data_IF_187499092848
#
_entry.id   IF_187499092848
#
_cell.length_a   1.000
_cell.length_b   1.000
_cell.length_c   1.000
_cell.angle_alpha   90.00
_cell.angle_beta   90.00
_cell.angle_gamma   90.00
#
_symmetry.space_group_name_H-M   'P 1'
#
loop_
_entity.id
_entity.type
_entity.pdbx_description
1 polymer ?
#
# COMPACT_ATOMS: atom_id res chain seq x y z
N UNK A 1 14.52 2.95 -14.05
CA UNK A 1 15.67 3.93 -14.40
C UNK A 1 16.33 2.31 -15.01
N UNK A 2 16.82 1.52 -13.75
CA UNK A 2 17.53 0.34 -14.11
C UNK A 2 16.65 -0.35 -14.96
N UNK A 3 15.24 -0.11 -15.39
CA UNK A 3 14.68 -1.32 -16.53
C UNK A 3 15.92 -0.76 -17.73
N UNK A 4 15.22 -1.71 -18.35
CA UNK A 4 16.45 -1.59 -19.76
C UNK A 4 15.47 -0.59 -20.83
N UNK A 5 14.21 -0.93 -20.23
CA UNK A 5 13.42 0.36 -21.33
C UNK A 5 13.67 1.60 -21.11
N UNK A 6 13.62 2.16 -19.29
CA UNK A 6 14.21 3.58 -18.56
C UNK A 6 15.73 3.91 -19.22
N UNK A 7 16.38 2.60 -18.89
CA UNK A 7 17.87 2.86 -19.70
C UNK A 7 17.95 3.69 -20.59
N UNK A 8 17.68 2.74 -22.02
CA UNK A 8 17.53 2.89 -22.93
C UNK A 8 16.78 4.89 -23.21
N UNK A 9 15.94 4.80 -23.12
CA UNK A 9 14.76 6.38 -22.77
C UNK A 9 16.06 7.69 -22.44
N UNK A 10 16.64 7.11 -20.97
CA UNK A 10 17.69 8.04 -20.50
C UNK A 10 19.28 8.44 -21.53
N UNK A 11 19.38 7.41 -22.11
CA UNK A 11 20.84 6.99 -22.92
C UNK A 11 20.24 8.07 -24.66
N UNK A 12 19.06 7.88 -24.83
CA UNK A 12 18.74 8.17 -25.97
C UNK A 12 18.75 10.19 -25.64
N UNK A 13 18.44 10.49 -24.50
CA UNK A 13 17.74 11.87 -24.01
C UNK A 13 19.03 13.10 -23.93
N UNK A 14 18.69 13.73 -24.90
CA UNK A 14 19.77 14.86 -25.33
C UNK A 14 19.68 16.11 -24.11
N UNK A 15 19.27 15.65 -22.73
CA UNK A 15 19.15 16.79 -22.02
C UNK A 15 20.73 17.14 -21.19
N UNK A 16 20.99 18.56 -21.26
CA UNK A 16 22.12 18.35 -20.83
C UNK A 16 22.18 18.90 -19.21
N UNK A 17 20.90 18.48 -18.58
CA UNK A 17 20.68 18.41 -17.33
C UNK A 17 19.89 17.38 -16.72
N UNK A 18 19.69 16.18 -15.60
CA UNK A 18 19.21 15.36 -15.78
C UNK A 18 18.91 15.34 -14.58
N UNK A 19 17.50 15.33 -13.62
CA UNK A 19 17.41 15.03 -12.34
C UNK A 19 16.17 13.82 -12.04
N UNK A 20 16.62 13.43 -10.98
CA UNK A 20 15.51 11.43 -10.62
C UNK A 20 15.85 11.99 -9.35
N UNK A 21 13.94 11.97 -9.21
CA UNK A 21 13.17 11.68 -8.30
C UNK A 21 12.81 10.39 -7.92
N UNK A 22 12.87 10.00 -6.50
CA UNK A 22 12.82 8.88 -6.15
C UNK A 22 12.31 8.56 -4.41
N UNK A 23 11.39 8.25 -4.01
CA UNK A 23 11.38 7.67 -2.48
C UNK A 23 12.47 6.90 -1.96
N UNK A 24 13.17 6.15 -2.47
CA UNK A 24 13.87 4.78 -2.39
C UNK A 24 15.14 5.04 -3.06
N UNK A 25 16.37 5.07 -2.63
CA UNK A 25 17.66 5.37 -3.58
C UNK A 25 18.23 3.53 -3.52
N UNK A 26 18.02 2.61 -2.80
CA UNK A 26 18.28 1.37 -2.98
C UNK A 26 17.63 0.98 -3.03
N UNK A 27 18.13 -0.09 -3.84
CA UNK A 27 17.32 -1.44 -4.92
C UNK A 27 17.55 -2.84 -4.45
N UNK A 28 16.62 -3.68 -3.97
CA UNK A 28 17.49 -5.12 -3.93
C UNK A 28 17.98 -5.58 -4.73
N UNK A 29 18.21 -5.54 -6.07
CA UNK A 29 18.73 -6.16 -6.72
C UNK A 29 19.93 -5.55 -6.76
N UNK A 30 20.49 -4.46 -6.14
CA UNK A 30 22.16 -4.14 -6.70
C UNK A 30 22.41 -2.68 -7.53
N UNK A 31 21.17 -2.79 -8.32
CA UNK A 31 21.16 -1.55 -9.76
C UNK A 31 21.17 -0.09 -9.37
N UNK A 32 20.81 0.25 -7.95
CA UNK A 32 20.74 1.39 -7.91
C UNK A 32 22.71 2.39 -8.03
N UNK A 33 23.65 1.62 -8.46
CA UNK A 33 24.34 2.03 -9.39
C UNK A 33 24.53 2.75 -10.34
N UNK A 34 23.82 2.35 -10.87
CA UNK A 34 23.31 2.45 -12.13
C UNK A 34 22.55 4.05 -12.00
N UNK A 35 21.95 4.57 -11.19
CA UNK A 35 21.49 5.90 -10.83
C UNK A 35 22.61 7.02 -10.92
N UNK A 36 23.50 6.55 -10.70
CA UNK A 36 24.83 7.57 -10.21
C UNK A 36 25.53 7.86 -11.63
N UNK A 37 25.06 6.83 -12.65
CA UNK A 37 26.47 7.06 -14.28
C UNK A 37 24.70 8.26 -14.67
N UNK A 38 23.34 8.22 -14.42
CA UNK A 38 22.68 9.23 -15.12
C UNK A 38 22.51 10.62 -14.58
N UNK A 39 22.40 10.24 -13.37
CA UNK A 39 22.31 11.47 -12.64
C UNK A 39 23.27 12.18 -11.31
N UNK A 40 24.23 11.98 -11.38
CA UNK A 40 25.56 12.07 -10.47
C UNK A 40 25.14 11.38 -9.34
N UNK A 41 26.36 11.94 -8.52
CA UNK A 41 26.43 12.06 -6.77
C UNK A 41 25.73 13.01 -5.99
N UNK A 42 25.03 13.66 -6.39
CA UNK A 42 24.28 14.85 -5.40
C UNK A 42 23.27 14.40 -5.17
N UNK A 43 22.65 13.83 -3.93
CA UNK A 43 21.70 13.64 -4.09
C UNK A 43 21.06 14.97 -2.53
N UNK A 44 19.43 15.38 -3.19
CA UNK A 44 18.88 16.26 -2.10
C UNK A 44 18.03 15.58 -1.41
N UNK A 45 17.95 15.70 -0.37
CA UNK A 45 16.81 15.09 1.14
C UNK A 45 16.14 16.14 1.62
N UNK A 46 15.24 15.60 1.53
CA UNK A 46 13.80 17.20 2.45
C UNK A 46 14.81 17.29 4.15
N UNK A 47 14.54 18.44 4.51
CA UNK A 47 14.60 18.42 5.88
C UNK A 47 13.96 17.56 6.55
N UNK A 48 14.72 16.91 7.68
CA UNK A 48 14.05 15.68 8.39
C UNK A 48 12.70 16.50 9.45
N UNK A 49 12.41 17.65 9.67
CA UNK A 49 12.12 18.22 10.32
C UNK A 49 10.45 18.28 9.56
N UNK A 50 9.97 17.98 8.70
CA UNK A 50 8.86 17.82 8.19
C UNK A 50 8.61 16.23 7.78
N UNK A 51 9.27 15.24 8.88
CA UNK A 51 8.56 14.15 8.46
C UNK A 51 7.71 13.82 9.64
N UNK A 52 6.34 13.14 9.34
CA UNK A 52 5.81 12.74 10.37
C UNK A 52 5.88 11.55 10.84
N UNK A 53 6.42 11.46 12.17
CA UNK A 53 6.58 9.69 12.75
C UNK A 53 5.29 9.24 13.05
N UNK A 54 5.23 7.92 12.05
CA UNK A 54 3.86 7.44 12.29
C UNK A 54 3.53 6.87 13.61
N UNK A 55 2.87 6.63 14.64
CA UNK A 55 2.26 5.79 15.60
C UNK A 55 2.47 4.16 15.40
N UNK A 56 2.90 3.29 15.49
CA UNK A 56 3.42 1.70 15.13
C UNK A 56 2.12 1.19 16.05
N UNK A 57 1.33 0.20 15.72
CA UNK A 57 0.56 -0.46 16.81
C UNK A 57 0.69 -1.66 16.16
N UNK A 58 1.61 -3.05 17.11
CA UNK A 58 1.30 -4.40 16.73
C UNK A 58 0.34 -5.05 17.26
N UNK A 59 -0.38 -5.86 16.49
CA UNK A 59 -2.17 -6.20 17.20
C UNK A 59 -1.35 -7.96 16.99
N UNK A 60 -0.73 -8.14 18.02
CA UNK A 60 -1.09 -10.08 18.26
C UNK A 60 -2.00 -10.54 18.00
N UNK A 61 -2.12 -11.73 17.18
CA UNK A 61 -3.37 -12.45 17.36
C UNK A 61 -2.55 -14.14 16.98
N UNK A 62 -3.84 -15.00 17.57
CA UNK A 62 -3.65 -16.23 18.04
C UNK A 62 -3.83 -16.88 17.34
N UNK A 63 -4.35 -16.74 15.76
CA UNK A 63 -4.66 -17.18 14.54
C UNK A 63 -3.55 -17.62 13.94
N UNK A 64 -3.71 -18.97 13.54
CA UNK A 64 -2.31 -19.52 12.97
C UNK A 64 -2.11 -19.15 11.90
N UNK A 65 -1.00 -18.40 11.65
CA UNK A 65 -0.41 -18.85 10.12
C UNK A 65 0.21 -20.43 9.34
N UNK A 66 -0.34 -20.67 8.49
CA UNK A 66 0.06 -22.15 8.07
C UNK A 66 2.07 -21.77 7.95
N UNK A 67 2.04 -22.96 8.76
CA UNK A 67 3.36 -22.98 8.98
C UNK A 67 3.95 -24.17 8.20
N UNK A 68 4.91 -24.00 7.73
CA UNK A 68 5.32 -24.96 6.38
C UNK A 68 6.94 -24.47 5.40
N UNK A 69 7.99 -25.17 5.91
CA UNK A 69 9.11 -24.83 5.03
C UNK A 69 8.65 -24.62 3.33
N UNK A 70 7.99 -25.74 3.00
CA UNK A 70 7.24 -26.18 1.33
C UNK A 70 6.30 -25.15 1.20
N UNK A 71 5.59 -24.39 1.48
CA UNK A 71 4.10 -24.02 1.33
C UNK A 71 4.49 -22.59 0.62
N UNK A 72 4.17 -23.09 -0.49
CA UNK A 72 4.62 -20.82 -1.14
C UNK A 72 4.04 -20.45 -0.48
N UNK A 73 4.55 -19.02 -0.50
CA UNK A 73 3.95 -18.04 0.22
C UNK A 73 2.76 -17.29 -0.22
N UNK A 74 2.56 -17.26 -1.24
CA UNK A 74 0.98 -16.87 -1.88
C UNK A 74 0.08 -17.59 -1.37
N UNK A 75 0.43 -18.71 -1.33
CA UNK A 75 -0.94 -20.12 -0.86
C UNK A 75 -1.09 -19.86 0.64
N UNK A 76 -0.35 -19.71 1.56
CA UNK A 76 -0.15 -19.34 2.88
C UNK A 76 -1.11 -17.98 3.25
N UNK A 77 -0.63 -16.76 2.12
CA UNK A 77 -1.42 -15.49 2.63
C UNK A 77 -2.63 -15.84 1.95
N UNK A 78 -3.28 -16.98 0.96
CA UNK A 78 -4.47 -16.89 0.76
C UNK A 78 -5.51 -17.83 2.06
N UNK A 79 -4.14 -18.54 2.35
CA UNK A 79 -5.12 -19.39 3.52
C UNK A 79 -6.15 -18.63 4.74
N UNK A 80 -5.52 -17.40 5.22
CA UNK A 80 -4.84 -15.98 6.15
C UNK A 80 -6.19 -15.98 5.59
N UNK A 81 -6.31 -15.05 4.40
CA UNK A 81 -7.29 -14.20 3.97
C UNK A 81 -8.53 -14.93 3.72
N UNK A 82 -8.72 -16.16 3.76
CA UNK A 82 -9.23 -16.82 3.48
C UNK A 82 -10.00 -17.53 5.23
N UNK A 83 -9.88 -17.25 5.94
CA UNK A 83 -9.71 -17.18 7.48
C UNK A 83 -11.18 -16.56 8.51
N UNK A 84 -12.39 -16.68 8.34
CA UNK A 84 -13.19 -15.95 9.21
C UNK A 84 -12.97 -15.24 10.34
N UNK A 85 -12.01 -15.95 10.79
CA UNK A 85 -11.87 -14.73 12.37
C UNK A 85 -11.36 -14.13 11.81
N UNK A 86 -10.06 -14.04 11.01
CA UNK A 86 -9.01 -13.22 10.29
C UNK A 86 -9.39 -11.87 9.48
N UNK A 87 -10.83 -12.53 8.65
CA UNK A 87 -11.23 -11.13 8.47
C UNK A 87 -12.46 -10.58 9.23
N UNK A 88 -12.83 -11.30 10.52
CA UNK A 88 -13.68 -10.54 11.49
C UNK A 88 -12.60 -9.87 12.08
N UNK A 89 -11.56 -10.09 12.68
CA UNK A 89 -9.83 -9.48 13.42
C UNK A 89 -9.82 -7.97 12.83
N UNK A 90 -9.59 -8.51 11.18
CA UNK A 90 -9.37 -7.18 10.89
C UNK A 90 -10.58 -6.65 10.34
N UNK A 91 -11.52 -6.60 10.28
CA UNK A 91 -12.28 -5.68 10.46
C UNK A 91 -13.17 -5.08 11.79
N UNK A 92 -12.71 -5.74 13.02
CA UNK A 92 -12.93 -5.00 14.05
C UNK A 92 -12.01 -3.82 14.28
N UNK A 93 -10.77 -4.05 13.53
CA UNK A 93 -9.42 -3.47 14.34
C UNK A 93 -10.00 -1.79 13.27
N UNK A 94 -10.57 -2.31 12.13
CA UNK A 94 -10.57 -1.11 11.13
C UNK A 94 -11.73 0.00 11.62
N UNK A 95 -12.63 -0.78 12.66
CA UNK A 95 -14.12 -0.28 12.99
C UNK A 95 -13.75 0.56 14.24
N UNK A 96 -12.61 -0.38 14.91
CA UNK A 96 -12.41 0.41 16.34
C UNK A 96 -11.58 1.75 16.25
N UNK A 97 -10.84 1.84 15.20
CA UNK A 97 -9.80 2.99 14.57
C UNK A 97 -10.86 3.95 14.23
N UNK A 98 -12.12 3.43 13.26
CA UNK A 98 -13.06 4.81 12.76
C UNK A 98 -13.69 5.07 14.09
N UNK A 99 -14.21 4.09 14.52
CA UNK A 99 -14.98 5.49 15.84
C UNK A 99 -14.36 5.99 16.44
N UNK A 100 -12.77 5.66 16.57
CA UNK A 100 -12.49 6.62 17.32
C UNK A 100 -11.77 8.13 16.29
N UNK A 101 -12.98 7.76 15.13
CA UNK A 101 -12.21 9.45 14.33
C UNK A 101 -11.44 9.31 13.34
N UNK A 102 -10.72 7.80 12.99
CA UNK A 102 -9.60 7.98 11.85
C UNK A 102 -10.39 7.60 10.78
N UNK A 103 -9.75 8.32 9.83
CA UNK A 103 -10.19 7.75 8.22
C UNK A 103 -9.20 6.42 7.92
N UNK A 104 -9.37 5.02 7.77
CA UNK A 104 -8.89 4.67 8.10
C UNK A 104 -8.84 3.72 6.53
N UNK A 105 -7.31 3.37 6.38
CA UNK A 105 -7.02 2.81 4.86
C UNK A 105 -6.55 1.54 5.22
N UNK A 106 -7.24 0.10 4.82
CA UNK A 106 -6.76 -1.07 4.95
C UNK A 106 -6.13 -1.87 3.98
N UNK A 107 -5.30 -2.32 3.55
CA UNK A 107 -4.40 -2.56 2.49
C UNK A 107 -3.90 -4.15 2.21
N UNK A 108 -4.40 -4.87 1.19
CA UNK A 108 -4.05 -6.04 1.08
C UNK A 108 -3.95 -6.73 -0.71
N UNK A 109 -3.30 -7.45 -0.66
CA UNK A 109 -3.66 -7.99 -2.48
C UNK A 109 -3.94 -9.00 -2.81
N UNK A 110 -5.61 -9.52 -1.60
CA UNK A 110 -6.41 -10.33 -1.68
C UNK A 110 -7.61 -9.46 -1.84
N UNK A 111 -8.38 -9.40 -3.44
CA UNK A 111 -9.75 -8.85 -3.55
C UNK A 111 -10.80 -9.37 -3.03
N UNK A 112 -10.91 -10.66 -2.80
CA UNK A 112 -12.26 -11.04 -1.92
C UNK A 112 -11.71 -10.73 -0.67
N UNK A 113 -10.84 -11.19 0.25
CA UNK A 113 -10.65 -10.28 1.48
C UNK A 113 -11.46 -8.83 1.85
N UNK A 114 -10.52 -8.12 0.83
CA UNK A 114 -10.63 -6.86 1.31
C UNK A 114 -12.58 -6.59 1.10
N UNK A 115 -13.08 -7.41 0.41
CA UNK A 115 -14.75 -7.29 -0.22
C UNK A 115 -15.31 -7.69 1.00
N UNK A 116 -14.96 -8.90 1.63
CA UNK A 116 -15.25 -9.35 2.99
C UNK A 116 -15.08 -8.57 4.21
N UNK A 117 -14.22 -7.83 4.44
CA UNK A 117 -13.89 -7.12 5.23
C UNK A 117 -14.70 -5.80 5.17
N UNK A 118 -15.31 -5.33 3.85
CA UNK A 118 -16.00 -4.54 3.89
C UNK A 118 -17.26 -4.57 4.45
N UNK A 119 -17.42 -5.75 3.77
CA UNK A 119 -18.98 -6.21 3.93
C UNK A 119 -19.55 -6.51 5.54
N UNK A 120 -18.60 -6.76 6.41
CA UNK A 120 -18.58 -6.87 7.77
C UNK A 120 -18.69 -5.34 8.39
N UNK A 121 -17.80 -4.45 7.56
CA UNK A 121 -17.68 -3.33 8.14
C UNK A 121 -19.30 -2.17 8.15
N UNK A 122 -20.11 -2.71 6.94
CA UNK A 122 -21.24 -2.17 6.48
C UNK A 122 -21.09 -1.13 5.68
N UNK A 123 -22.18 -0.61 6.20
CA UNK A 123 -22.39 1.33 5.40
C UNK A 123 -21.24 2.17 5.99
N UNK A 124 -20.44 1.54 6.94
CA UNK A 124 -18.99 2.87 7.14
C UNK A 124 -17.73 2.66 6.44
N UNK A 125 -18.48 1.66 5.77
CA UNK A 125 -16.64 0.99 5.05
C UNK A 125 -17.28 1.26 2.91
N UNK A 126 -16.20 1.45 2.21
CA UNK A 126 -16.18 0.66 1.08
C UNK A 126 -14.89 -0.26 0.62
N UNK A 127 -15.06 -0.27 -1.02
CA UNK A 127 -13.40 -0.93 -1.05
C UNK A 127 -13.72 -0.57 -2.38
N UNK A 128 -12.23 -0.58 -2.92
CA UNK A 128 -11.87 0.33 -4.19
C UNK A 128 -10.68 -1.04 -4.94
N UNK A 129 -10.95 -2.28 -5.86
CA UNK A 129 -10.45 -2.68 -6.31
C UNK A 129 -10.23 -2.68 -8.05
N UNK A 130 -8.93 -3.53 -8.67
CA UNK A 130 -8.36 -3.20 -9.97
C UNK A 130 -9.62 -3.60 -11.12
N UNK A 131 -10.29 -4.35 -10.32
CA UNK A 131 -11.95 -4.79 -11.29
C UNK A 131 -12.59 -3.85 -11.79
N UNK A 132 -12.61 -2.87 -10.66
CA UNK A 132 -13.27 -1.82 -11.19
C UNK A 132 -13.49 -0.48 -12.30
N UNK A 133 -14.07 -0.13 -12.85
CA UNK A 133 -13.45 1.00 -13.92
C UNK A 133 -13.40 2.32 -13.56
N UNK A 134 -12.93 3.32 -13.97
CA UNK A 134 -12.48 4.80 -13.30
C UNK A 134 -13.89 5.38 -12.76
N UNK A 135 -14.81 5.53 -13.66
CA UNK A 135 -16.04 6.33 -12.92
C UNK A 135 -16.36 5.20 -11.54
N UNK A 136 -16.17 4.03 -11.56
CA UNK A 136 -17.00 3.34 -10.30
C UNK A 136 -16.12 3.86 -8.90
N UNK A 137 -14.19 4.15 -9.39
CA UNK A 137 -13.21 4.46 -8.76
C UNK A 137 -13.11 5.87 -8.37
N UNK A 138 -13.52 6.78 -9.40
CA UNK A 138 -14.11 8.31 -8.90
C UNK A 138 -15.29 8.38 -7.58
N UNK A 139 -16.34 7.39 -7.84
CA UNK A 139 -18.08 7.70 -7.11
C UNK A 139 -17.29 7.06 -5.84
N UNK A 140 -16.59 5.82 -5.86
CA UNK A 140 -16.51 5.27 -4.41
C UNK A 140 -15.35 6.60 -3.77
N UNK A 141 -14.43 7.01 -4.34
CA UNK A 141 -13.26 8.20 -3.82
C UNK A 141 -14.31 9.66 -3.31
N UNK A 142 -15.41 9.87 -3.99
CA UNK A 142 -16.11 10.44 -3.76
C UNK A 142 -17.14 10.50 -2.06
N UNK A 143 -17.65 9.02 -2.33
CA UNK A 143 -17.91 8.55 -0.74
C UNK A 143 -17.24 8.66 0.04
N UNK A 144 -15.64 7.81 -0.10
CA UNK A 144 -15.07 8.40 1.23
C UNK A 144 -14.75 9.80 1.87
N UNK A 145 -14.34 10.44 0.99
CA UNK A 145 -14.44 11.95 1.45
C UNK A 145 -15.59 12.56 2.17
N UNK A 146 -16.85 12.18 1.35
CA UNK A 146 -18.52 12.71 2.25
C UNK A 146 -18.24 11.77 3.68
N UNK A 147 -19.00 10.55 3.46
CA UNK A 147 -19.51 9.89 4.85
C UNK A 147 -18.97 8.51 5.06
N UNK A 148 -18.28 7.88 4.34
CA UNK A 148 -17.22 7.14 4.95
C UNK A 148 -16.14 7.13 5.44
N UNK A 149 -15.79 6.33 6.80
CA UNK A 149 -13.88 6.24 7.53
C UNK A 149 -13.43 5.18 7.32
N UNK A 150 -13.99 3.90 6.02
CA UNK A 150 -12.62 2.72 6.09
C UNK A 150 -13.04 2.66 4.32
N UNK A 151 -11.43 2.53 3.96
CA UNK A 151 -11.16 2.30 2.85
C UNK A 151 -10.32 0.81 2.56
N UNK A 152 -11.34 -0.14 2.27
CA UNK A 152 -10.16 -1.27 1.79
C UNK A 152 -9.81 -0.95 0.29
N UNK A 153 -8.92 -1.33 0.49
CA UNK A 153 -7.83 -1.72 -1.47
C UNK A 153 -6.77 -2.17 -1.27
N UNK A 154 -6.75 -2.47 -2.71
CA UNK A 154 -5.55 -2.82 -3.23
C UNK A 154 -4.58 -2.39 -2.99
N UNK A 155 -3.31 -2.65 -2.73
CA UNK A 155 -1.83 -1.85 -2.69
C UNK A 155 -1.63 -1.12 -4.11
N UNK A 156 -1.92 -1.77 -5.07
CA UNK A 156 -1.02 -1.11 -6.65
C UNK A 156 -1.98 0.09 -6.94
N UNK A 157 -3.66 0.11 -6.22
CA UNK A 157 -4.00 1.26 -6.55
C UNK A 157 -3.48 2.38 -5.48
N UNK A 158 -2.73 2.17 -4.72
CA UNK A 158 -2.46 3.11 -3.87
C UNK A 158 -1.40 3.72 -3.91
N UNK A 159 0.01 2.39 -4.56
CA UNK A 159 0.88 2.78 -5.19
C UNK A 159 1.07 3.67 -6.68
N UNK A 160 -0.38 4.01 -6.93
CA UNK A 160 0.08 5.05 -8.00
C UNK A 160 -0.61 6.40 -7.59
N UNK A 161 -0.54 6.51 -6.36
CA UNK A 161 -0.52 8.01 -6.38
C UNK A 161 -1.84 8.71 -6.33
N UNK A 162 -2.94 8.20 -5.43
CA UNK A 162 -4.52 8.49 -4.87
C UNK A 162 -3.72 9.45 -3.67
N UNK A 163 -4.06 10.42 -3.76
CA UNK A 163 -4.19 11.32 -2.39
C UNK A 163 -5.03 11.64 -1.77
N UNK A 164 -5.54 10.79 -0.87
CA UNK A 164 -6.19 11.03 0.30
C UNK A 164 -5.79 11.41 1.98
N UNK A 165 -5.66 13.32 1.54
CA UNK A 165 -5.19 13.62 2.77
C UNK A 165 -5.53 13.94 4.13
N UNK A 166 -6.77 13.21 4.23
CA UNK A 166 -7.70 12.43 5.48
C UNK A 166 -7.19 11.35 6.29
N UNK A 167 -6.64 10.22 5.25
CA UNK A 167 -6.17 9.25 5.77
C UNK A 167 -5.42 9.77 7.23
N UNK A 168 -5.50 8.76 8.15
CA UNK A 168 -4.56 9.48 9.35
C UNK A 168 -4.47 8.06 10.05
N UNK A 169 -5.26 6.93 9.80
CA UNK A 169 -4.45 5.27 10.10
C UNK A 169 -4.47 4.32 8.53
N UNK A 170 -3.49 3.91 9.06
CA UNK A 170 -3.31 2.82 8.20
C UNK A 170 -2.94 1.20 8.64
N UNK A 171 -3.75 0.03 7.90
CA UNK A 171 -3.72 -0.99 8.34
C UNK A 171 -3.22 -1.91 7.61
N UNK A 172 -2.56 -2.80 7.61
CA UNK A 172 -1.77 -3.66 7.03
C UNK A 172 -2.65 -5.47 6.58
N UNK A 173 -4.08 -4.87 6.09
CA UNK A 173 -4.44 -6.54 5.92
C UNK A 173 -4.06 -7.93 5.76
N UNK A 174 -3.15 -8.13 5.33
CA UNK A 174 -2.51 -9.07 4.81
C UNK A 174 -1.00 -8.69 5.03
N UNK A 175 0.16 -9.75 5.28
CA UNK A 175 1.71 -9.50 4.93
C UNK A 175 2.18 -9.41 4.03
N UNK A 176 3.04 -8.10 4.09
CA UNK A 176 3.44 -7.64 2.73
C UNK A 176 5.15 -7.67 2.49
N UNK A 177 5.18 -8.39 1.38
CA UNK A 177 6.44 -8.83 1.21
C UNK A 177 7.21 -7.86 0.66
N UNK A 178 6.88 -6.15 0.58
CA UNK A 178 7.60 -5.47 -0.13
C UNK A 178 8.52 -4.42 0.89
N UNK A 179 9.24 -4.26 1.28
CA UNK A 179 10.08 -2.82 1.96
C UNK A 179 9.95 -1.29 1.41
N UNK A 180 9.68 -1.55 0.01
CA UNK A 180 9.66 0.16 -0.33
C UNK A 180 8.26 0.64 0.02
N UNK A 181 6.83 0.06 0.12
CA UNK A 181 5.48 -0.09 0.76
C UNK A 181 5.48 0.26 2.36
N UNK A 182 6.82 0.24 3.04
CA UNK A 182 6.31 0.45 4.59
C UNK A 182 6.82 1.60 4.78
#
# INVERSE_FOLDING_TARGET
VSSPTFTRIVDEMPARYKVGLTGTLERKDGRHVVFRDYFGNNVLKPPKENYLIPRIDIIKSDIRFLDGSYTPWAERINHLAMNEEYVHSVSMIAATYAAEGHKVLVVSDRVAFLKACAILCGDKAVSITGDMSFEEREETMNRIKKDKNILFGTQSIFSEGISLNELSCLVLGTPINNEPLL
#
